data_IF_948020477215
#
_entry.id   IF_948020477215
#
_cell.length_a   1.000
_cell.length_b   1.000
_cell.length_c   1.000
_cell.angle_alpha   90.00
_cell.angle_beta   90.00
_cell.angle_gamma   90.00
#
_symmetry.space_group_name_H-M   'P 1'
#
loop_
_entity.id
_entity.type
_entity.pdbx_description
1 polymer ?
#
# COMPACT_ATOMS: atom_id res chain seq x y z
N UNK A 1 -20.42 14.03 -6.98
CA UNK A 1 -20.83 12.54 -6.69
C UNK A 1 -19.52 11.52 -6.50
N UNK A 2 -19.38 10.76 -4.75
CA UNK A 2 -18.45 9.58 -5.34
C UNK A 2 -18.63 8.68 -6.36
N UNK A 3 -17.69 8.44 -7.54
CA UNK A 3 -17.62 7.43 -7.57
C UNK A 3 -17.53 6.05 -7.65
N UNK A 4 -18.76 5.26 -7.67
CA UNK A 4 -18.44 3.73 -7.30
C UNK A 4 -17.18 3.02 -7.62
N UNK A 5 -16.51 2.68 -6.30
CA UNK A 5 -15.46 1.95 -6.12
C UNK A 5 -15.05 1.13 -7.15
N UNK A 6 -14.37 0.67 -8.10
CA UNK A 6 -14.41 -0.59 -8.85
C UNK A 6 -14.62 -2.37 -7.70
N UNK A 7 -15.49 -2.97 -8.49
CA UNK A 7 -15.95 -4.81 -7.37
C UNK A 7 -14.46 -5.26 -7.66
N UNK A 8 -14.36 -5.10 -6.62
CA UNK A 8 -12.98 -6.10 -6.37
C UNK A 8 -12.97 -7.32 -5.54
N UNK A 9 -12.38 -8.28 -6.52
CA UNK A 9 -12.60 -10.09 -6.04
C UNK A 9 -11.81 -10.23 -5.14
N UNK A 10 -12.31 -11.48 -4.09
CA UNK A 10 -11.30 -12.08 -3.10
C UNK A 10 -9.67 -12.18 -3.50
N UNK A 11 -10.04 -12.64 -4.76
CA UNK A 11 -8.32 -12.77 -5.29
C UNK A 11 -7.06 -11.58 -5.39
N UNK A 12 -7.92 -10.51 -5.97
CA UNK A 12 -7.21 -9.40 -6.12
C UNK A 12 -7.13 -8.79 -4.95
N UNK A 13 -8.19 -8.82 -3.86
CA UNK A 13 -7.66 -8.21 -2.30
C UNK A 13 -6.30 -9.11 -1.41
N UNK A 14 -6.35 -10.77 -2.03
CA UNK A 14 -5.52 -10.86 -1.52
C UNK A 14 -4.10 -10.82 -2.30
N UNK A 15 -3.75 -10.90 -3.41
CA UNK A 15 -2.79 -10.19 -4.20
C UNK A 15 -2.43 -8.97 -3.97
N UNK A 16 -3.18 -8.05 -3.56
CA UNK A 16 -2.94 -6.38 -2.91
C UNK A 16 -2.27 -6.69 -1.44
N UNK A 17 -3.03 -7.27 -0.98
CA UNK A 17 -1.61 -7.76 0.48
C UNK A 17 -0.67 -8.40 0.02
N UNK A 18 -0.25 -9.39 -0.41
CA UNK A 18 0.60 -9.76 -0.78
C UNK A 18 1.85 -8.89 -0.57
N UNK A 19 1.23 -8.45 -1.97
CA UNK A 19 2.33 -6.89 -2.24
C UNK A 19 2.32 -6.19 -1.02
N UNK A 20 1.61 -5.48 -0.16
CA UNK A 20 1.01 -4.68 0.60
C UNK A 20 2.48 -5.19 1.41
N UNK A 21 2.81 -6.70 2.15
CA UNK A 21 3.23 -7.08 2.95
C UNK A 21 4.92 -7.03 2.34
N UNK A 22 5.16 -7.65 1.19
CA UNK A 22 6.60 -7.32 0.52
C UNK A 22 7.47 -6.29 0.64
N UNK A 23 6.21 -4.76 0.42
CA UNK A 23 6.75 -3.35 0.25
C UNK A 23 6.80 -3.18 1.70
N UNK A 24 6.40 -3.89 2.79
CA UNK A 24 6.49 -3.40 4.12
C UNK A 24 8.03 -4.21 4.65
N UNK A 25 8.09 -4.76 4.21
CA UNK A 25 9.23 -6.09 4.43
C UNK A 25 10.28 -5.65 4.20
N UNK A 26 10.60 -4.82 2.55
CA UNK A 26 11.60 -3.97 1.80
C UNK A 26 11.60 -3.15 2.36
N UNK A 27 10.75 -2.24 3.01
CA UNK A 27 11.18 -1.05 3.55
C UNK A 27 11.46 -1.19 4.84
N UNK A 28 11.20 -2.24 5.78
CA UNK A 28 11.33 -2.03 7.08
C UNK A 28 13.18 -2.41 7.20
N UNK A 29 13.59 -3.59 5.85
CA UNK A 29 15.39 -3.79 5.75
C UNK A 29 16.26 -2.69 5.38
N UNK A 30 14.85 -2.33 4.49
CA UNK A 30 16.30 -0.92 3.95
C UNK A 30 16.14 0.38 5.26
N UNK A 31 15.98 0.31 6.40
CA UNK A 31 15.17 1.28 7.13
C UNK A 31 14.85 2.47 7.03
N UNK A 32 13.78 2.63 6.05
CA UNK A 32 12.99 3.65 5.29
C UNK A 32 11.80 3.71 6.14
N UNK A 33 11.48 5.00 6.67
CA UNK A 33 10.12 4.99 7.06
C UNK A 33 8.69 5.08 6.31
N UNK A 34 7.53 5.05 6.30
CA UNK A 34 6.74 4.95 5.89
C UNK A 34 6.09 6.11 5.26
N UNK A 35 6.42 7.58 5.93
CA UNK A 35 6.57 8.51 5.37
C UNK A 35 7.37 9.04 4.05
N UNK A 36 8.51 8.58 4.45
CA UNK A 36 9.94 8.54 3.52
C UNK A 36 9.48 8.14 1.98
N UNK A 37 9.02 6.74 1.94
CA UNK A 37 8.52 5.88 0.97
C UNK A 37 7.07 6.82 0.20
N UNK A 38 6.14 7.00 1.38
CA UNK A 38 5.43 8.11 0.23
C UNK A 38 5.71 9.38 -0.63
N UNK A 39 6.36 10.28 0.46
CA UNK A 39 7.00 11.09 -0.28
C UNK A 39 7.95 10.99 -1.91
N UNK A 40 8.70 9.83 -1.59
CA UNK A 40 9.23 9.39 -2.61
C UNK A 40 8.63 9.05 -3.87
N UNK A 41 7.67 8.18 -3.53
CA UNK A 41 6.47 7.81 -4.78
C UNK A 41 5.89 9.21 -4.98
N UNK A 42 5.90 10.02 -4.24
CA UNK A 42 4.32 11.49 -4.66
C UNK A 42 3.33 10.75 -4.03
N UNK A 43 3.04 9.68 -3.58
CA UNK A 43 1.77 9.58 -2.44
C UNK A 43 1.51 9.67 -1.48
N UNK A 44 -0.06 9.77 -1.29
CA UNK A 44 -0.56 10.50 0.08
C UNK A 44 -0.20 9.26 0.77
N UNK A 45 0.00 9.76 2.17
CA UNK A 45 0.28 8.38 3.75
C UNK A 45 -0.66 7.68 3.59
N UNK A 46 -1.86 8.42 3.43
CA UNK A 46 -3.22 6.79 4.27
C UNK A 46 -3.00 6.04 2.36
N UNK A 47 -2.86 6.38 1.36
CA UNK A 47 -2.50 5.66 0.22
C UNK A 47 -1.43 4.52 1.02
N UNK A 48 -0.12 5.22 0.94
CA UNK A 48 0.62 3.98 1.74
C UNK A 48 1.03 3.42 2.49
N UNK A 49 0.01 3.80 3.75
CA UNK A 49 -0.73 3.26 4.82
C UNK A 49 -1.42 2.25 4.03
N UNK A 50 -2.59 2.05 3.73
CA UNK A 50 -3.93 1.35 3.14
C UNK A 50 -2.83 -0.01 2.67
N UNK A 51 -2.04 0.42 1.44
CA UNK A 51 -1.12 -0.46 1.03
C UNK A 51 -0.24 -1.32 1.72
N UNK A 52 0.66 -1.10 2.84
CA UNK A 52 1.37 -1.69 3.39
C UNK A 52 1.01 -2.35 4.41
N UNK A 53 0.00 -2.43 4.96
CA UNK A 53 -0.63 -2.60 6.50
C UNK A 53 -1.83 -3.76 6.03
N UNK A 54 -2.20 -4.27 5.53
CA UNK A 54 -3.15 -5.36 5.58
C UNK A 54 -2.28 -6.26 4.36
#
# INVERSE_FOLDING_TARGET
MPSKSPAVTSDIKFRAREIGRQIRTRRKALGVSATALAESVDMSRVTVHRMSIE
#
